data_IF_027472036477
#
_entry.id   IF_027472036477
#
_cell.length_a   1.000
_cell.length_b   1.000
_cell.length_c   1.000
_cell.angle_alpha   90.00
_cell.angle_beta   90.00
_cell.angle_gamma   90.00
#
_symmetry.space_group_name_H-M   'P 1'
#
loop_
_entity.id
_entity.type
_entity.pdbx_description
1 polymer ?
#
# COMPACT_ATOMS: atom_id res chain seq x y z
N UNK A 1 137.02 -55.86 78.60
CA UNK A 1 136.35 -54.32 77.68
C UNK A 1 135.49 -53.27 78.47
N UNK A 2 136.52 -52.09 78.29
CA UNK A 2 136.38 -51.14 78.41
C UNK A 2 135.03 -50.09 78.61
N UNK A 3 134.93 -49.63 79.18
CA UNK A 3 133.25 -48.99 79.78
C UNK A 3 132.90 -47.73 79.00
N UNK A 4 132.85 -47.38 77.62
CA UNK A 4 132.69 -45.69 77.04
C UNK A 4 131.74 -45.38 78.28
N UNK A 5 132.33 -43.64 78.59
CA UNK A 5 131.06 -42.34 79.57
C UNK A 5 130.36 -41.90 78.78
N UNK A 6 129.20 -41.95 79.49
CA UNK A 6 127.95 -41.52 78.95
C UNK A 6 128.32 -39.94 78.23
N UNK A 7 128.89 -39.30 78.39
CA UNK A 7 129.76 -38.08 76.95
C UNK A 7 130.13 -38.39 75.82
N UNK A 8 129.86 -40.00 75.71
CA UNK A 8 130.62 -40.42 74.33
C UNK A 8 129.45 -41.18 73.14
N UNK A 9 128.50 -40.64 74.38
CA UNK A 9 127.04 -40.82 73.63
C UNK A 9 125.99 -39.89 73.74
N UNK A 10 126.25 -38.81 74.37
CA UNK A 10 124.93 -38.41 74.47
C UNK A 10 125.49 -36.45 73.91
N UNK A 11 125.53 -36.15 72.83
CA UNK A 11 125.63 -34.34 71.94
C UNK A 11 124.24 -33.49 72.96
N UNK A 12 123.85 -34.37 74.05
CA UNK A 12 122.86 -33.65 74.45
C UNK A 12 123.11 -32.29 75.54
N UNK A 13 124.72 -32.00 76.14
CA UNK A 13 125.26 -31.44 76.85
C UNK A 13 124.70 -31.33 78.22
N UNK A 14 123.55 -31.83 78.92
CA UNK A 14 123.40 -31.89 80.42
C UNK A 14 123.20 -33.11 80.86
N UNK A 15 124.38 -34.26 81.12
CA UNK A 15 124.23 -35.59 82.09
C UNK A 15 125.78 -35.37 82.96
N UNK A 16 125.25 -36.05 84.12
CA UNK A 16 126.11 -35.88 85.07
C UNK A 16 126.81 -36.96 84.86
N UNK A 17 128.49 -37.03 84.42
CA UNK A 17 129.75 -37.83 84.07
C UNK A 17 130.34 -37.83 85.97
N UNK A 18 130.77 -38.73 85.91
CA UNK A 18 131.77 -38.38 87.33
C UNK A 18 133.24 -37.86 86.25
N UNK A 19 133.23 -37.86 85.92
CA UNK A 19 134.66 -37.84 85.01
C UNK A 19 135.07 -36.00 85.16
N UNK A 20 133.45 -35.00 85.12
CA UNK A 20 133.81 -34.07 85.01
C UNK A 20 133.21 -33.25 85.90
N UNK A 21 133.92 -32.42 86.87
CA UNK A 21 133.59 -31.60 88.20
C UNK A 21 132.81 -30.74 87.73
N UNK A 22 131.35 -30.35 88.24
CA UNK A 22 130.53 -29.22 87.81
C UNK A 22 130.85 -28.28 88.79
N UNK A 23 131.63 -26.94 88.38
CA UNK A 23 131.70 -26.00 89.15
C UNK A 23 131.00 -24.85 87.92
N UNK A 24 130.13 -24.01 88.86
CA UNK A 24 129.21 -23.55 88.25
C UNK A 24 129.48 -22.29 88.22
N UNK A 25 130.66 -21.64 87.72
CA UNK A 25 131.30 -20.60 87.99
C UNK A 25 132.42 -20.11 87.53
N UNK A 26 132.26 -19.74 85.87
CA UNK A 26 133.26 -19.03 85.50
C UNK A 26 133.04 -17.97 84.00
N UNK A 27 133.26 -16.49 84.25
CA UNK A 27 133.26 -15.67 83.56
C UNK A 27 133.47 -15.90 82.46
N UNK A 28 133.26 -15.42 80.96
CA UNK A 28 134.10 -14.96 80.05
C UNK A 28 133.09 -16.00 78.71
N UNK A 29 131.88 -15.25 77.87
CA UNK A 29 131.79 -15.35 76.83
C UNK A 29 130.14 -15.61 76.51
N UNK A 30 129.37 -14.40 76.12
CA UNK A 30 128.10 -14.26 76.03
C UNK A 30 127.20 -15.21 75.50
N UNK A 31 126.92 -16.49 76.68
CA UNK A 31 126.32 -17.35 76.59
C UNK A 31 124.76 -16.98 75.80
N UNK A 32 124.78 -16.77 74.35
CA UNK A 32 123.42 -16.89 73.71
C UNK A 32 122.48 -17.24 74.54
N UNK A 33 121.36 -16.32 75.08
CA UNK A 33 120.45 -16.92 76.14
C UNK A 33 119.68 -17.50 75.91
N UNK A 34 119.42 -18.76 76.02
CA UNK A 34 118.39 -19.94 75.17
C UNK A 34 117.33 -19.72 75.09
N UNK A 35 117.02 -19.19 73.91
CA UNK A 35 115.69 -18.57 73.60
C UNK A 35 114.50 -19.63 73.28
N UNK A 36 114.99 -21.02 73.39
CA UNK A 36 114.05 -22.36 73.68
C UNK A 36 113.86 -22.38 75.02
N UNK A 37 112.67 -21.18 75.05
CA UNK A 37 111.93 -22.12 76.61
C UNK A 37 110.97 -23.02 75.48
N UNK A 38 110.45 -23.55 76.31
CA UNK A 38 109.50 -25.43 76.42
C UNK A 38 108.49 -24.34 75.55
N UNK A 39 107.81 -23.34 75.72
CA UNK A 39 106.44 -22.59 75.22
C UNK A 39 106.98 -22.33 73.77
N UNK A 40 108.49 -21.97 73.12
CA UNK A 40 108.93 -21.58 71.73
C UNK A 40 108.95 -22.63 70.76
N UNK A 41 109.12 -23.75 71.86
CA UNK A 41 109.74 -25.40 71.02
C UNK A 41 108.77 -25.83 70.48
N UNK A 42 107.43 -25.76 71.95
CA UNK A 42 106.10 -26.92 71.52
C UNK A 42 105.16 -26.11 70.94
N UNK A 43 105.00 -24.87 70.88
CA UNK A 43 103.81 -24.03 70.39
C UNK A 43 104.66 -23.38 69.34
N UNK A 44 104.26 -23.74 68.02
CA UNK A 44 105.05 -22.60 66.37
C UNK A 44 103.86 -22.15 65.64
N UNK A 45 103.83 -20.90 65.49
CA UNK A 45 102.63 -20.71 64.31
C UNK A 45 102.54 -21.99 63.32
N UNK A 46 101.21 -22.57 62.89
CA UNK A 46 101.08 -23.21 62.11
C UNK A 46 100.04 -22.61 60.88
N UNK A 47 100.42 -23.15 59.54
CA UNK A 47 100.25 -22.61 58.51
C UNK A 47 98.47 -22.98 58.83
N UNK A 48 97.78 -22.09 58.74
CA UNK A 48 96.39 -22.33 58.37
C UNK A 48 96.20 -22.07 57.08
N UNK A 49 95.88 -23.30 56.69
CA UNK A 49 94.88 -23.71 55.29
C UNK A 49 93.43 -23.59 55.07
N UNK A 50 92.76 -22.59 53.90
CA UNK A 50 91.36 -22.54 54.00
C UNK A 50 90.93 -24.30 53.77
N UNK A 51 90.11 -24.52 54.10
CA UNK A 51 89.67 -26.01 54.46
C UNK A 51 88.11 -25.77 53.77
N UNK A 52 88.32 -26.33 52.24
CA UNK A 52 87.09 -26.21 51.26
C UNK A 52 86.11 -27.07 51.78
N UNK A 53 85.02 -26.67 51.52
CA UNK A 53 83.48 -26.98 51.82
C UNK A 53 83.35 -28.43 51.25
N UNK A 54 82.95 -29.47 51.86
CA UNK A 54 83.03 -30.58 51.36
C UNK A 54 81.25 -30.96 51.27
N UNK A 55 80.95 -30.00 50.76
CA UNK A 55 79.04 -29.98 50.43
C UNK A 55 78.93 -31.30 49.00
N UNK A 56 78.16 -31.61 48.99
CA UNK A 56 77.79 -32.91 48.07
C UNK A 56 77.12 -31.54 46.96
N UNK A 57 77.49 -31.75 45.69
CA UNK A 57 76.92 -31.05 44.57
C UNK A 57 75.80 -31.89 43.94
N UNK A 58 74.94 -31.39 44.64
CA UNK A 58 73.30 -31.50 44.30
C UNK A 58 73.16 -31.41 42.56
N UNK A 59 72.94 -32.40 42.39
CA UNK A 59 72.32 -32.09 41.03
C UNK A 59 70.92 -31.79 40.37
N UNK A 60 69.73 -31.21 40.13
CA UNK A 60 68.87 -30.25 39.98
C UNK A 60 68.25 -31.84 39.34
N UNK A 61 66.73 -32.19 39.79
CA UNK A 61 66.27 -32.92 39.24
C UNK A 61 66.19 -32.99 38.35
N UNK A 62 66.04 -34.19 37.18
CA UNK A 62 65.65 -33.86 35.50
C UNK A 62 64.11 -32.91 35.50
N UNK A 63 64.02 -31.86 34.64
CA UNK A 63 63.01 -31.54 33.96
C UNK A 63 62.20 -32.30 33.32
N UNK A 64 61.36 -33.07 33.80
CA UNK A 64 60.37 -33.84 33.20
C UNK A 64 59.03 -32.74 33.32
N UNK A 65 58.55 -32.73 32.05
CA UNK A 65 57.60 -32.33 31.51
C UNK A 65 56.20 -33.55 32.36
N UNK A 66 55.12 -33.17 33.05
CA UNK A 66 54.25 -33.99 33.43
C UNK A 66 53.35 -34.11 32.29
N UNK A 67 53.33 -35.58 31.93
CA UNK A 67 52.37 -36.37 30.75
C UNK A 67 50.88 -35.42 30.71
N UNK A 68 50.70 -34.34 29.88
CA UNK A 68 49.48 -33.83 29.58
C UNK A 68 48.20 -35.13 28.75
N UNK A 69 48.43 -36.53 29.50
CA UNK A 69 47.46 -37.81 29.04
C UNK A 69 46.40 -37.46 30.40
N UNK A 70 45.47 -36.89 30.20
CA UNK A 70 44.24 -37.45 31.05
C UNK A 70 43.21 -38.28 30.11
N UNK A 71 42.75 -39.31 30.45
CA UNK A 71 41.82 -40.47 30.37
C UNK A 71 40.63 -39.72 29.53
N UNK A 72 40.34 -38.78 29.49
CA UNK A 72 39.54 -37.90 28.82
C UNK A 72 39.89 -37.53 27.31
N UNK A 73 41.15 -37.20 27.31
CA UNK A 73 41.66 -36.41 25.73
C UNK A 73 42.10 -38.44 25.16
N UNK A 74 42.65 -38.68 26.01
CA UNK A 74 42.54 -40.29 25.41
C UNK A 74 41.00 -41.49 24.78
N UNK A 75 40.51 -41.30 25.71
CA UNK A 75 39.39 -41.84 25.02
C UNK A 75 38.12 -41.69 24.48
N UNK A 76 37.86 -40.54 25.12
CA UNK A 76 36.96 -39.43 23.99
C UNK A 76 37.37 -38.53 22.22
N UNK A 77 37.50 -39.31 22.08
CA UNK A 77 38.58 -38.63 20.17
C UNK A 77 37.29 -39.30 19.01
N UNK A 78 37.47 -37.89 18.84
CA UNK A 78 35.95 -37.97 17.38
C UNK A 78 36.81 -39.36 16.47
N UNK A 79 35.62 -40.13 16.79
CA UNK A 79 35.65 -41.51 15.38
C UNK A 79 34.92 -40.85 14.61
N UNK A 80 35.64 -41.20 13.13
CA UNK A 80 35.35 -40.84 12.05
C UNK A 80 33.46 -42.48 11.39
N UNK A 81 32.37 -41.41 11.87
CA UNK A 81 31.54 -41.97 11.43
C UNK A 81 30.69 -41.97 10.12
N UNK A 82 30.48 -43.11 9.66
CA UNK A 82 30.35 -43.26 8.11
C UNK A 82 28.74 -42.58 8.48
N UNK A 83 27.84 -42.24 6.91
CA UNK A 83 26.93 -41.75 7.12
C UNK A 83 26.52 -43.13 6.87
N UNK A 84 24.93 -43.67 7.54
CA UNK A 84 23.73 -44.82 7.08
C UNK A 84 23.32 -44.18 5.75
N UNK A 85 23.80 -45.90 5.21
CA UNK A 85 22.72 -45.70 3.69
C UNK A 85 21.54 -44.97 4.00
N UNK A 86 21.21 -44.34 3.10
CA UNK A 86 19.62 -44.51 2.33
C UNK A 86 18.96 -44.60 1.65
N UNK A 87 17.99 -45.37 1.62
CA UNK A 87 17.18 -45.94 0.11
C UNK A 87 17.18 -44.33 -0.53
N UNK A 88 17.41 -44.22 -1.33
CA UNK A 88 16.88 -43.12 -2.62
C UNK A 88 15.46 -43.08 -2.70
N UNK A 89 14.86 -42.09 -2.90
CA UNK A 89 13.70 -42.32 -3.54
C UNK A 89 13.14 -42.10 -4.84
N UNK A 90 12.75 -42.72 -4.90
CA UNK A 90 11.99 -43.42 -6.54
C UNK A 90 10.99 -41.74 -6.74
N UNK A 91 12.04 -41.62 -7.78
CA UNK A 91 11.63 -40.16 -8.68
C UNK A 91 10.25 -40.42 -9.61
N UNK A 92 9.32 -40.04 -9.27
CA UNK A 92 7.62 -40.06 -10.19
C UNK A 92 8.19 -40.17 -11.60
N UNK A 93 7.75 -41.54 -12.40
CA UNK A 93 7.77 -41.22 -13.68
C UNK A 93 6.43 -41.01 -13.84
N UNK A 94 6.30 -39.95 -15.07
CA UNK A 94 4.97 -39.50 -15.79
C UNK A 94 4.79 -40.87 -16.77
N UNK A 95 3.73 -41.35 -17.08
CA UNK A 95 3.19 -42.14 -17.79
C UNK A 95 3.25 -42.28 -19.01
N UNK A 96 3.67 -42.70 -20.44
CA UNK A 96 3.88 -41.84 -21.47
C UNK A 96 2.15 -41.55 -22.16
N UNK A 97 1.56 -40.47 -22.56
CA UNK A 97 0.42 -40.65 -22.98
C UNK A 97 -0.20 -39.28 -23.18
N UNK A 98 -0.78 -38.41 -24.21
CA UNK A 98 -0.99 -37.11 -24.18
C UNK A 98 -2.72 -37.18 -23.55
N UNK A 99 -2.95 -36.59 -22.54
CA UNK A 99 -4.47 -36.88 -22.10
C UNK A 99 -5.39 -35.94 -22.62
N UNK A 100 -6.40 -36.36 -23.88
CA UNK A 100 -7.21 -35.25 -24.09
C UNK A 100 -8.26 -34.37 -23.39
N UNK A 101 -7.48 -33.58 -23.25
CA UNK A 101 -8.27 -32.38 -22.12
C UNK A 101 -9.24 -31.68 -22.39
N UNK A 102 -10.45 -32.33 -23.34
CA UNK A 102 -11.65 -32.45 -24.22
C UNK A 102 -13.08 -33.06 -23.45
N UNK A 103 -13.42 -31.78 -22.19
CA UNK A 103 -14.68 -32.46 -21.94
C UNK A 103 -15.76 -32.29 -22.55
N UNK A 104 -16.55 -33.10 -22.55
CA UNK A 104 -18.29 -33.29 -23.61
C UNK A 104 -18.73 -31.50 -23.67
N UNK A 105 -18.66 -30.93 -22.39
CA UNK A 105 -18.75 -29.77 -22.21
C UNK A 105 -18.08 -28.77 -23.14
N UNK A 106 -16.58 -28.88 -23.23
CA UNK A 106 -15.89 -28.00 -24.03
C UNK A 106 -15.88 -28.53 -25.24
N UNK A 107 -16.19 -28.95 -25.81
CA UNK A 107 -16.91 -29.52 -26.77
C UNK A 107 -17.84 -28.95 -27.97
N UNK A 108 -19.25 -29.25 -26.70
CA UNK A 108 -20.61 -28.31 -27.33
C UNK A 108 -20.78 -26.94 -26.59
N UNK A 109 -20.42 -26.85 -25.84
CA UNK A 109 -20.66 -24.94 -25.51
C UNK A 109 -19.47 -24.63 -25.87
N UNK A 110 -19.18 -24.44 -26.97
CA UNK A 110 -18.47 -23.29 -27.92
C UNK A 110 -19.25 -22.34 -27.65
N UNK A 111 -18.79 -20.70 -27.43
CA UNK A 111 -19.64 -19.58 -27.22
C UNK A 111 -19.74 -19.21 -28.97
N UNK A 112 -21.05 -19.10 -29.27
CA UNK A 112 -21.86 -18.93 -30.39
C UNK A 112 -21.60 -17.39 -30.68
N UNK A 113 -21.00 -17.18 -32.00
CA UNK A 113 -20.80 -15.77 -32.33
C UNK A 113 -22.04 -15.54 -33.01
N UNK A 114 -23.03 -14.65 -32.78
CA UNK A 114 -24.28 -14.31 -32.89
C UNK A 114 -23.99 -12.74 -33.31
N UNK A 115 -24.58 -12.72 -34.59
CA UNK A 115 -24.29 -11.00 -35.35
C UNK A 115 -25.18 -9.97 -34.53
N UNK A 116 -24.90 -9.54 -33.96
CA UNK A 116 -25.86 -8.10 -33.58
C UNK A 116 -26.73 -7.72 -34.63
N UNK A 117 -28.21 -7.66 -33.68
CA UNK A 117 -29.27 -7.38 -34.16
C UNK A 117 -28.91 -5.79 -35.00
N UNK A 118 -29.64 -5.91 -36.11
CA UNK A 118 -29.22 -4.19 -36.72
C UNK A 118 -30.72 -3.68 -36.18
N UNK A 119 -30.37 -2.39 -36.03
CA UNK A 119 -31.81 -1.11 -35.62
C UNK A 119 -32.74 -0.90 -36.92
N UNK A 120 -33.83 -1.70 -36.02
CA UNK A 120 -34.75 -1.04 -37.14
C UNK A 120 -35.07 0.67 -37.38
N UNK A 121 -35.11 0.86 -38.50
CA UNK A 121 -35.47 1.93 -38.96
C UNK A 121 -36.73 2.43 -39.77
N UNK A 122 -37.63 3.39 -39.52
CA UNK A 122 -38.62 3.52 -39.85
C UNK A 122 -38.40 4.61 -41.32
N UNK A 123 -39.41 4.55 -42.20
CA UNK A 123 -39.25 4.88 -43.70
C UNK A 123 -39.40 6.74 -43.23
N UNK A 124 -38.60 7.72 -43.44
CA UNK A 124 -38.55 9.11 -43.30
C UNK A 124 -40.13 9.54 -43.79
N UNK A 125 -41.31 9.39 -43.16
CA UNK A 125 -42.38 10.04 -44.04
C UNK A 125 -41.86 11.35 -44.69
N UNK A 126 -42.50 11.56 -45.55
CA UNK A 126 -42.44 13.01 -45.78
C UNK A 126 -43.27 14.07 -45.30
N UNK A 127 -42.75 15.01 -44.59
CA UNK A 127 -42.95 16.27 -44.06
C UNK A 127 -43.75 17.19 -44.84
N UNK A 128 -44.74 16.57 -44.92
CA UNK A 128 -46.19 17.52 -45.80
C UNK A 128 -46.34 19.15 -45.47
N UNK A 129 -45.70 19.93 -46.51
CA UNK A 129 -45.85 21.47 -46.37
C UNK A 129 -47.06 21.97 -46.58
N UNK A 130 -48.05 21.88 -46.34
CA UNK A 130 -49.33 22.47 -46.30
C UNK A 130 -49.13 24.22 -46.22
N UNK A 131 -49.44 25.11 -47.03
CA UNK A 131 -49.50 26.39 -47.04
C UNK A 131 -50.75 26.57 -45.85
N UNK A 132 -50.30 27.56 -44.45
CA UNK A 132 -50.88 28.34 -43.64
C UNK A 132 -51.81 29.12 -43.97
N UNK A 133 -53.08 28.84 -44.13
CA UNK A 133 -54.55 29.90 -44.69
C UNK A 133 -55.14 30.28 -43.27
N UNK A 134 -54.23 31.10 -42.13
CA UNK A 134 -54.84 31.77 -41.16
C UNK A 134 -54.92 33.48 -41.49
N UNK A 135 -56.78 33.53 -41.32
CA UNK A 135 -56.96 35.32 -41.37
C UNK A 135 -57.35 35.18 -39.78
N UNK A 136 -56.17 36.49 -39.59
CA UNK A 136 -56.49 37.07 -38.27
C UNK A 136 -57.91 37.79 -38.40
N UNK A 137 -58.54 37.31 -36.57
CA UNK A 137 -59.66 38.09 -36.29
C UNK A 137 -59.98 39.70 -36.81
N UNK A 138 -58.79 40.18 -36.43
CA UNK A 138 -58.91 41.73 -36.77
C UNK A 138 -59.45 41.99 -38.55
N UNK A 139 -59.02 41.47 -39.29
CA UNK A 139 -59.37 41.30 -40.68
C UNK A 139 -60.79 41.30 -40.73
N UNK A 140 -60.68 39.67 -40.41
CA UNK A 140 -62.44 39.27 -40.65
C UNK A 140 -63.90 40.38 -40.05
N UNK A 141 -63.28 40.56 -38.71
CA UNK A 141 -64.48 41.55 -37.76
C UNK A 141 -64.19 43.17 -38.30
N UNK A 142 -63.61 43.62 -38.63
CA UNK A 142 -63.14 45.43 -38.67
C UNK A 142 -63.30 45.42 -40.49
N UNK A 143 -64.36 45.12 -41.61
CA UNK A 143 -64.53 45.34 -42.49
C UNK A 143 -65.56 46.74 -42.84
N UNK A 144 -65.77 47.22 -43.77
CA UNK A 144 -66.29 48.77 -44.47
C UNK A 144 -67.90 48.09 -44.55
N UNK A 145 -68.57 48.60 -43.41
CA UNK A 145 -69.88 47.96 -43.95
C UNK A 145 -70.60 49.56 -44.21
N UNK A 146 -71.74 49.21 -45.70
CA UNK A 146 -72.26 49.92 -46.23
C UNK A 146 -73.26 50.95 -45.13
N UNK A 147 -73.31 52.01 -45.16
CA UNK A 147 -74.38 52.72 -44.23
C UNK A 147 -75.45 52.70 -45.12
N UNK A 148 -76.31 52.48 -45.37
CA UNK A 148 -77.69 53.03 -45.81
C UNK A 148 -78.05 54.75 -45.76
N UNK A 149 -77.86 55.04 -46.71
CA UNK A 149 -78.18 56.30 -47.07
C UNK A 149 -79.58 57.16 -46.37
N UNK A 150 -79.88 58.13 -44.56
CA UNK A 150 -80.52 58.25 -43.98
C UNK A 150 -81.66 58.86 -44.92
N UNK A 151 -83.08 58.07 -44.84
CA UNK A 151 -84.53 58.69 -46.32
C UNK A 151 -84.80 60.09 -44.50
N UNK A 152 -84.70 61.25 -45.66
CA UNK A 152 -85.40 62.47 -44.98
C UNK A 152 -86.48 61.92 -45.32
N UNK A 153 -87.47 62.29 -43.74
CA UNK A 153 -88.88 62.05 -44.02
C UNK A 153 -90.11 63.62 -44.67
N UNK A 154 -90.86 63.55 -45.63
CA UNK A 154 -91.48 64.54 -46.07
C UNK A 154 -92.95 64.32 -46.05
N UNK A 155 -93.84 64.86 -45.66
CA UNK A 155 -95.22 64.66 -45.22
C UNK A 155 -95.81 64.87 -46.69
N UNK A 156 -96.93 63.29 -47.04
CA UNK A 156 -97.47 63.45 -47.78
C UNK A 156 -98.40 64.81 -47.75
N UNK A 157 -98.66 66.30 -49.28
CA UNK A 157 -99.76 66.38 -49.50
C UNK A 157 -100.41 66.06 -50.37
N UNK A 158 -101.03 65.32 -50.17
CA UNK A 158 -102.02 64.93 -51.75
C UNK A 158 -103.63 64.94 -51.18
N UNK A 159 -104.16 66.59 -51.48
CA UNK A 159 -105.82 66.36 -51.53
C UNK A 159 -106.45 65.79 -52.55
N UNK A 160 -107.34 65.11 -52.76
CA UNK A 160 -107.86 64.53 -53.85
C UNK A 160 -109.20 65.17 -54.08
N UNK A 161 -109.94 65.65 -55.12
CA UNK A 161 -110.96 66.03 -55.06
C UNK A 161 -112.11 64.82 -55.47
N UNK A 162 -113.60 65.53 -54.81
CA UNK A 162 -114.49 64.73 -55.12
C UNK A 162 -114.82 64.27 -56.28
N UNK A 163 -114.29 64.89 -57.80
CA UNK A 163 -114.95 64.37 -58.92
C UNK A 163 -114.84 62.75 -59.30
N UNK A 164 -113.34 62.09 -58.87
CA UNK A 164 -113.33 60.94 -59.15
C UNK A 164 -114.31 59.76 -58.40
N UNK A 165 -115.38 60.25 -57.64
CA UNK A 165 -116.35 59.30 -57.11
C UNK A 165 -117.19 59.04 -58.33
N UNK A 166 -117.49 60.27 -59.25
CA UNK A 166 -118.77 59.54 -60.35
C UNK A 166 -117.73 59.00 -61.76
N UNK A 167 -116.75 58.75 -61.47
CA UNK A 167 -115.76 58.21 -62.63
C UNK A 167 -115.12 57.09 -62.49
N UNK A 168 -116.24 56.16 -61.12
CA UNK A 168 -115.40 54.92 -60.31
C UNK A 168 -114.02 54.65 -60.19
N UNK A 169 -113.26 54.98 -60.65
CA UNK A 169 -111.86 55.17 -60.28
C UNK A 169 -111.75 55.36 -58.67
N UNK A 170 -112.25 56.14 -57.72
CA UNK A 170 -112.31 55.79 -56.47
C UNK A 170 -112.70 55.08 -56.10
N UNK A 171 -112.06 54.08 -54.53
CA UNK A 171 -112.66 52.80 -53.94
C UNK A 171 -114.09 52.19 -53.46
N UNK A 172 -114.73 53.47 -53.50
CA UNK A 172 -116.41 53.35 -53.44
C UNK A 172 -116.87 53.27 -54.46
N UNK A 173 -117.92 52.46 -54.23
CA UNK A 173 -119.13 52.58 -55.23
C UNK A 173 -120.70 52.89 -55.50
N UNK A 174 -121.04 53.39 -56.03
CA UNK A 174 -122.51 53.56 -56.01
C UNK A 174 -122.93 52.67 -55.60
N UNK A 175 -124.29 52.47 -54.69
CA UNK A 175 -124.75 51.27 -53.92
C UNK A 175 -126.75 51.34 -54.25
N UNK A 176 -126.75 52.65 -54.13
CA UNK A 176 -128.61 52.96 -53.95
C UNK A 176 -128.88 54.79 -53.76
N UNK A 177 -129.94 55.21 -54.10
CA UNK A 177 -130.05 56.43 -53.78
C UNK A 177 -132.00 56.04 -53.00
N UNK A 178 -131.79 56.95 -52.35
CA UNK A 178 -132.67 56.76 -50.99
C UNK A 178 -133.79 57.76 -51.84
N UNK A 179 -135.62 57.76 -51.87
CA UNK A 179 -136.60 58.26 -52.12
C UNK A 179 -136.43 60.18 -52.13
N UNK A 180 -135.15 60.21 -51.36
CA UNK A 180 -135.19 61.86 -50.59
C UNK A 180 -133.90 62.48 -51.54
N UNK A 181 -133.83 61.39 -52.97
CA UNK A 181 -132.29 61.98 -53.81
C UNK A 181 -130.73 62.16 -52.80
N UNK A 182 -130.92 60.97 -51.63
CA UNK A 182 -129.52 61.03 -51.35
C UNK A 182 -128.71 59.39 -52.01
N UNK A 183 -127.71 59.82 -52.37
CA UNK A 183 -126.67 58.45 -53.21
C UNK A 183 -125.61 58.11 -51.83
N UNK A 184 -125.45 56.45 -51.63
CA UNK A 184 -125.23 56.12 -50.58
C UNK A 184 -124.03 55.09 -51.71
N UNK A 185 -123.17 55.32 -50.97
CA UNK A 185 -121.34 54.66 -51.64
C UNK A 185 -120.88 54.10 -51.20
N UNK A 186 -120.31 52.71 -51.12
CA UNK A 186 -119.78 51.42 -50.24
C UNK A 186 -118.23 51.05 -50.81
N UNK A 187 -117.36 51.22 -50.24
CA UNK A 187 -115.97 50.90 -50.21
C UNK A 187 -116.34 48.96 -50.25
N UNK A 188 -115.52 48.42 -51.81
CA UNK A 188 -115.78 47.59 -51.94
C UNK A 188 -114.24 46.68 -51.50
N UNK A 189 -114.10 45.63 -50.20
CA UNK A 189 -113.66 45.04 -49.49
C UNK A 189 -111.95 44.56 -50.44
N UNK A 190 -111.12 44.78 -49.95
CA UNK A 190 -109.60 44.12 -51.04
C UNK A 190 -109.44 42.94 -49.77
N UNK A 191 -109.56 41.39 -50.42
CA UNK A 191 -108.91 40.53 -50.13
C UNK A 191 -107.46 40.80 -49.95
N UNK A 192 -106.54 40.26 -48.90
CA UNK A 192 -105.13 39.91 -48.60
C UNK A 192 -104.87 38.78 -48.51
N UNK A 193 -104.23 38.00 -49.24
CA UNK A 193 -103.62 36.87 -49.16
C UNK A 193 -102.52 36.63 -48.41
N UNK A 194 -102.07 35.70 -47.55
CA UNK A 194 -100.82 35.83 -46.53
C UNK A 194 -99.69 35.13 -47.63
N UNK A 195 -98.29 35.24 -46.94
CA UNK A 195 -97.31 34.62 -47.45
C UNK A 195 -96.84 33.29 -46.59
N UNK A 196 -96.74 32.30 -48.11
CA UNK A 196 -96.14 31.07 -47.09
C UNK A 196 -94.54 30.72 -47.58
N UNK A 197 -94.05 30.10 -46.10
CA UNK A 197 -92.83 30.13 -46.03
C UNK A 197 -92.34 28.58 -46.19
N UNK A 198 -90.88 28.82 -46.68
CA UNK A 198 -90.68 27.70 -47.57
C UNK A 198 -89.04 27.41 -46.85
N UNK A 199 -88.71 26.43 -45.67
CA UNK A 199 -87.90 25.10 -45.21
C UNK A 199 -87.49 24.39 -46.16
N UNK A 200 -86.09 24.53 -46.59
CA UNK A 200 -85.06 23.95 -46.81
C UNK A 200 -84.14 22.69 -45.74
N UNK A 201 -84.33 21.35 -45.90
CA UNK A 201 -83.36 20.80 -45.32
C UNK A 201 -82.24 20.53 -45.75
N UNK A 202 -80.89 21.10 -45.94
CA UNK A 202 -79.79 20.63 -46.44
C UNK A 202 -79.31 18.89 -45.85
N UNK A 203 -78.94 17.95 -46.99
CA UNK A 203 -78.35 16.95 -46.95
C UNK A 203 -76.74 17.24 -46.57
N UNK A 204 -75.88 16.67 -45.43
CA UNK A 204 -74.94 16.66 -45.73
C UNK A 204 -74.02 15.57 -46.06
N UNK A 205 -72.98 15.10 -46.56
CA UNK A 205 -72.46 13.93 -47.00
C UNK A 205 -71.14 13.96 -46.13
#
# INVERSE_FOLDING_TARGET
MASKCICQICTCGRHYCKHLPTSFMSKGEKQQQCRLTEYNAKYKEHELYKVEPFRPKIKPLPEGKIEDKTIQRVDFQPYPVEKPWVRPQEVWQKPPGNMEGLTSYKKEFTGRHITPPLPIRHDAMPTVSGKFQGEPTYKSDYKKWDASPMVKFSHPSSWRPPTLLETGAAPFKFEKEADTGHRFYNMSNRHLSPLVTNRQEVAVA
#
